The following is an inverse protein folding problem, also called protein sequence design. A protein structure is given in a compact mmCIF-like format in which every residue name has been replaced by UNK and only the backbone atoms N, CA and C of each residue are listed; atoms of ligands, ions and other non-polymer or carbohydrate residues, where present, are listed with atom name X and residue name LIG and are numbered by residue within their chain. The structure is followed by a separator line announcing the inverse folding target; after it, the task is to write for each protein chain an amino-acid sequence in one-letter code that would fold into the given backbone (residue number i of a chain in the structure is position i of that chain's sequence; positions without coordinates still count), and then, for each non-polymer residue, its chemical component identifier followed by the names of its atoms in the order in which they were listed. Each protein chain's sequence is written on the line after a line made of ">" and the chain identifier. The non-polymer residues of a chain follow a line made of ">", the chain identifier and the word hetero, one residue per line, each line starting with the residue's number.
data_IF_491536365844
#
_entry.id   IF_491536365844
#
_cell.length_a   1.000
_cell.length_b   1.000
_cell.length_c   1.000
_cell.angle_alpha   90.00
_cell.angle_beta   90.00
_cell.angle_gamma   90.00
#
_symmetry.space_group_name_H-M   'P 1'
#
loop_
_entity.id
_entity.type
_entity.pdbx_description
1 polymer ?
#
# COMPACT_ATOMS: atom_id res chain seq x y z
N UNK A 1 13.65 -19.05 -13.25
CA UNK A 1 12.94 -18.22 -13.90
C UNK A 1 13.69 -16.86 -13.47
N UNK A 2 14.36 -16.03 -14.14
CA UNK A 2 14.90 -14.61 -13.66
C UNK A 2 14.15 -13.37 -13.09
N UNK A 3 14.22 -13.47 -11.55
CA UNK A 3 13.44 -12.27 -11.39
C UNK A 3 14.56 -10.57 -11.61
N UNK A 4 14.24 -10.54 -12.73
CA UNK A 4 14.94 -9.29 -12.66
C UNK A 4 13.75 -7.84 -12.42
N UNK A 5 14.16 -7.57 -11.17
CA UNK A 5 13.83 -6.47 -10.76
C UNK A 5 13.77 -5.57 -11.84
N UNK A 6 13.27 -4.61 -12.04
CA UNK A 6 13.61 -3.74 -13.52
C UNK A 6 14.05 -2.69 -12.43
N UNK A 7 15.50 -2.49 -12.61
CA UNK A 7 16.13 -1.57 -12.49
C UNK A 7 15.46 -0.02 -12.62
N UNK A 8 15.42 0.47 -11.23
CA UNK A 8 14.43 1.71 -11.52
C UNK A 8 15.57 2.85 -12.62
N UNK A 9 14.62 3.25 -13.67
CA UNK A 9 14.59 3.84 -14.98
C UNK A 9 14.69 5.43 -14.04
N UNK A 10 15.33 5.28 -12.60
CA UNK A 10 15.20 6.70 -12.07
C UNK A 10 16.03 7.73 -12.38
N UNK A 11 16.62 8.43 -13.74
CA UNK A 11 17.90 8.98 -13.58
C UNK A 11 18.25 10.13 -12.03
N UNK A 12 19.85 9.64 -11.83
CA UNK A 12 20.15 10.48 -10.62
C UNK A 12 20.55 11.63 -11.02
N UNK A 13 20.60 12.16 -12.19
CA UNK A 13 20.92 13.53 -12.73
C UNK A 13 19.63 14.21 -12.86
N UNK A 14 18.44 13.51 -12.83
CA UNK A 14 17.23 14.48 -13.13
C UNK A 14 16.90 15.41 -11.77
N UNK A 15 16.46 16.66 -12.56
CA UNK A 15 15.97 17.53 -11.69
C UNK A 15 14.60 16.91 -11.23
N UNK A 16 14.27 17.07 -9.87
CA UNK A 16 13.99 16.89 -9.08
C UNK A 16 12.48 17.53 -8.71
N UNK A 17 11.25 17.30 -9.57
CA UNK A 17 10.05 17.85 -9.25
C UNK A 17 8.55 16.88 -8.42
N UNK A 18 9.20 17.65 -6.97
CA UNK A 18 8.27 16.95 -5.73
C UNK A 18 6.90 17.42 -5.81
N UNK A 19 6.27 15.92 -5.77
CA UNK A 19 4.40 16.25 -5.17
C UNK A 19 4.57 15.96 -3.96
N UNK A 20 4.43 16.94 -2.96
CA UNK A 20 4.40 16.63 -1.46
C UNK A 20 2.96 16.20 -1.04
N UNK A 21 2.70 15.32 -0.21
CA UNK A 21 1.61 14.32 0.22
C UNK A 21 1.18 14.59 1.61
N UNK A 22 0.44 15.37 2.15
CA UNK A 22 -0.09 15.35 3.29
C UNK A 22 -1.47 14.42 3.90
N UNK A 23 -1.84 14.15 5.00
CA UNK A 23 -2.87 13.47 5.21
C UNK A 23 -3.10 13.41 6.78
N UNK A 24 -4.13 13.89 7.39
CA UNK A 24 -4.54 13.32 8.75
C UNK A 24 -5.84 12.44 8.74
N UNK A 25 -5.71 11.99 9.86
CA UNK A 25 -7.40 11.32 10.02
C UNK A 25 -7.83 11.72 11.01
N UNK A 26 -8.64 11.77 11.21
CA UNK A 26 -9.81 11.61 12.73
C UNK A 26 -9.03 11.06 13.79
N UNK A 27 -8.16 9.83 13.55
CA UNK A 27 -7.72 9.26 14.62
C UNK A 27 -6.48 10.15 15.38
N UNK A 28 -5.95 10.88 14.01
CA UNK A 28 -4.81 11.46 14.46
C UNK A 28 -4.96 12.65 15.30
N UNK A 29 -6.23 13.32 15.38
CA UNK A 29 -6.63 14.18 15.90
C UNK A 29 -6.83 13.76 17.77
N UNK A 30 -7.24 12.33 17.76
CA UNK A 30 -7.66 12.00 19.36
C UNK A 30 -6.46 11.54 20.04
N UNK A 31 -5.48 11.26 19.46
CA UNK A 31 -3.93 11.12 20.00
C UNK A 31 -3.24 12.36 20.18
N UNK A 32 -3.37 13.73 20.33
CA UNK A 32 -2.34 14.56 21.06
C UNK A 32 -1.34 14.68 20.20
N UNK A 33 -0.98 14.45 19.14
CA UNK A 33 -0.25 14.36 18.21
C UNK A 33 -0.66 15.22 16.93
N UNK A 34 -1.10 16.12 17.50
CA UNK A 34 -1.60 17.29 16.79
C UNK A 34 -0.56 18.24 15.89
N UNK A 35 0.21 17.61 15.13
CA UNK A 35 0.82 18.05 14.15
C UNK A 35 0.00 18.68 12.36
N UNK A 36 -0.70 19.51 12.89
CA UNK A 36 -1.79 20.07 11.74
C UNK A 36 -1.12 19.40 10.48
N UNK A 37 -2.05 19.62 9.47
CA UNK A 37 -1.43 19.17 8.19
C UNK A 37 -0.94 20.48 7.57
N UNK A 38 -1.03 21.43 7.73
CA UNK A 38 0.43 22.63 8.08
C UNK A 38 1.52 22.50 8.32
N UNK A 39 1.63 21.64 9.98
CA UNK A 39 3.31 21.42 9.93
C UNK A 39 3.72 20.10 9.27
N UNK A 40 3.12 19.02 8.82
CA UNK A 40 3.50 18.32 8.12
C UNK A 40 3.84 18.65 6.55
N UNK A 41 3.09 19.74 6.21
CA UNK A 41 3.60 20.43 4.55
C UNK A 41 4.78 21.16 5.09
N UNK A 42 5.21 22.01 6.32
CA UNK A 42 6.10 23.00 6.53
C UNK A 42 7.11 22.35 6.50
N UNK A 43 7.37 20.81 7.24
CA UNK A 43 8.17 20.27 7.63
C UNK A 43 8.89 19.79 6.43
N UNK A 44 7.80 19.02 5.08
CA UNK A 44 8.15 18.23 3.91
C UNK A 44 8.71 19.47 3.01
N UNK A 45 8.22 20.61 2.99
CA UNK A 45 8.45 21.76 2.23
C UNK A 45 10.26 22.20 2.45
N UNK A 46 10.52 22.38 3.63
CA UNK A 46 11.70 22.67 4.11
C UNK A 46 12.86 21.54 3.89
N UNK A 47 12.25 20.83 4.13
CA UNK A 47 13.61 19.50 3.78
C UNK A 47 13.38 19.76 1.96
N UNK A 48 12.56 19.76 1.35
CA UNK A 48 12.52 19.52 0.03
C UNK A 48 13.19 21.39 -0.50
N UNK A 49 13.31 22.25 0.12
CA UNK A 49 14.29 23.35 -0.48
C UNK A 49 15.27 23.39 0.47
N UNK A 50 15.63 22.49 1.45
CA UNK A 50 16.87 22.12 1.83
C UNK A 50 17.72 21.15 0.88
N UNK A 51 17.37 20.65 0.29
CA UNK A 51 17.72 19.57 -0.92
C UNK A 51 18.17 20.40 -2.25
N UNK A 52 17.50 20.95 -2.21
CA UNK A 52 17.70 22.23 -3.49
C UNK A 52 16.09 21.41 -4.76
N UNK A 53 14.84 21.17 -4.18
CA UNK A 53 14.46 20.64 -4.73
C UNK A 53 12.87 21.15 -5.27
N UNK A 54 12.54 21.19 -6.50
CA UNK A 54 11.48 21.60 -6.58
C UNK A 54 10.26 21.20 -6.50
N UNK A 55 9.79 21.92 -5.43
CA UNK A 55 7.64 21.54 -5.24
C UNK A 55 7.37 21.96 -6.22
N UNK A 56 6.23 20.96 -6.86
CA UNK A 56 5.66 21.55 -8.01
C UNK A 56 4.24 21.50 -7.16
N UNK A 57 3.93 20.73 -6.54
CA UNK A 57 2.42 21.02 -6.06
C UNK A 57 2.66 20.30 -4.50
N UNK A 58 1.24 20.87 -3.56
CA UNK A 58 0.99 20.07 -2.13
C UNK A 58 -0.17 19.38 -2.04
N UNK A 59 -0.13 18.45 -2.18
CA UNK A 59 -1.48 17.21 -2.11
C UNK A 59 -1.77 17.18 -0.34
N UNK A 60 -3.73 17.33 -0.08
CA UNK A 60 -3.38 17.10 0.98
C UNK A 60 -5.16 16.81 1.00
N UNK A 61 -5.24 15.33 1.62
CA UNK A 61 -6.15 15.16 2.36
C UNK A 61 -6.70 15.16 3.32
N UNK A 62 -7.61 15.91 4.33
CA UNK A 62 -8.08 15.95 5.44
C UNK A 62 -9.36 15.37 5.91
N UNK A 63 -9.46 14.53 6.93
CA UNK A 63 -10.34 13.53 7.36
C UNK A 63 -10.95 12.17 6.63
N UNK A 64 -9.65 12.24 5.51
CA UNK A 64 -9.87 10.70 5.40
C UNK A 64 -9.01 9.33 6.05
N UNK A 65 -9.55 8.61 6.36
CA UNK A 65 -9.07 7.33 6.79
C UNK A 65 -8.03 6.86 5.54
N UNK A 66 -6.90 6.25 6.34
CA UNK A 66 -5.81 5.22 5.44
C UNK A 66 -6.16 4.10 4.67
N UNK A 67 -7.70 3.78 5.04
CA UNK A 67 -8.51 2.48 4.54
C UNK A 67 -9.57 2.62 3.37
N UNK A 68 -9.96 4.03 3.34
CA UNK A 68 -10.52 4.31 2.38
C UNK A 68 -9.46 5.04 0.87
N UNK A 69 -10.08 4.59 -0.26
CA UNK A 69 -9.33 4.70 -1.71
C UNK A 69 -9.74 6.04 -1.96
N UNK A 70 -10.98 6.74 -1.51
CA UNK A 70 -11.46 8.22 -2.28
C UNK A 70 -11.11 9.62 -1.79
N UNK A 71 -10.06 9.36 -1.90
CA UNK A 71 -8.63 10.72 -1.50
C UNK A 71 -8.27 11.38 -3.04
N UNK A 72 -9.12 12.53 -2.98
CA UNK A 72 -9.30 13.18 -4.31
C UNK A 72 -7.86 13.85 -4.49
N UNK A 73 -6.97 14.52 -3.71
CA UNK A 73 -5.74 14.48 -3.42
C UNK A 73 -5.02 13.62 -4.06
N UNK A 74 -4.74 12.73 -3.27
CA UNK A 74 -3.74 11.30 -3.56
C UNK A 74 -4.10 10.83 -5.11
N UNK A 75 -5.40 10.89 -5.55
CA UNK A 75 -5.69 10.43 -6.98
C UNK A 75 -5.08 11.61 -7.80
N UNK A 76 -5.04 12.99 -7.25
CA UNK A 76 -4.30 13.84 -8.49
C UNK A 76 -3.14 13.84 -8.27
N UNK A 77 -2.47 13.59 -6.95
CA UNK A 77 -0.96 13.43 -7.19
C UNK A 77 -0.18 12.13 -8.05
N UNK A 78 -1.44 10.82 -8.33
CA UNK A 78 -1.25 9.94 -9.22
C UNK A 78 -1.67 10.13 -10.51
N UNK A 79 -2.44 11.06 -10.62
CA UNK A 79 -2.64 11.65 -12.10
C UNK A 79 -1.24 12.54 -12.55
N UNK A 80 -0.83 13.32 -11.57
CA UNK A 80 0.68 13.97 -11.92
C UNK A 80 1.58 13.27 -12.27
N UNK A 81 2.15 11.80 -11.53
CA UNK A 81 3.07 11.04 -11.61
C UNK A 81 2.73 10.56 -13.31
N UNK A 82 1.49 10.19 -13.41
CA UNK A 82 1.58 9.17 -15.16
C UNK A 82 1.67 10.86 -15.81
N UNK A 83 1.70 11.50 -15.66
CA UNK A 83 1.63 12.83 -16.51
C UNK A 83 3.40 13.52 -16.90
N UNK A 84 4.13 12.67 -15.91
CA UNK A 84 5.76 12.89 -15.62
C UNK A 84 5.91 14.49 -15.08
N UNK A 85 4.60 15.17 -14.42
CA UNK A 85 4.51 16.35 -14.00
C UNK A 85 5.16 16.38 -12.62
N UNK A 86 5.27 15.29 -11.85
CA UNK A 86 5.99 14.77 -10.49
C UNK A 86 7.10 13.53 -10.67
N UNK A 87 7.72 13.69 -10.64
CA UNK A 87 9.19 12.41 -10.61
C UNK A 87 9.19 12.03 -9.19
N UNK A 88 9.42 13.03 -7.95
CA UNK A 88 9.51 12.65 -6.79
C UNK A 88 8.24 12.55 -6.25
N UNK A 89 7.54 12.15 -5.28
CA UNK A 89 6.32 11.74 -3.86
C UNK A 89 7.05 11.71 -2.52
N UNK A 90 6.93 12.68 -1.51
CA UNK A 90 7.16 12.78 -0.33
C UNK A 90 6.47 13.03 0.44
N UNK A 91 6.14 12.00 1.63
CA UNK A 91 5.55 12.04 2.79
C UNK A 91 6.34 11.66 4.24
N UNK A 92 5.35 13.03 4.98
CA UNK A 92 5.93 11.83 6.71
C UNK A 92 6.15 11.28 6.89
N UNK A 93 5.22 10.20 6.68
CA UNK A 93 5.64 8.50 6.93
C UNK A 93 4.66 8.21 5.93
N UNK A 94 5.13 6.16 5.46
CA UNK A 94 4.02 5.64 5.05
C UNK A 94 2.89 5.49 5.09
N UNK A 95 2.29 5.99 6.43
CA UNK A 95 0.71 5.98 7.00
C UNK A 95 0.17 6.69 5.85
N UNK A 96 1.11 7.76 5.93
CA UNK A 96 0.04 8.97 5.00
C UNK A 96 -0.39 8.80 3.49
N UNK A 97 0.52 7.74 3.02
CA UNK A 97 0.35 6.97 1.56
C UNK A 97 -0.92 5.97 1.90
N UNK A 98 -1.00 5.34 3.09
CA UNK A 98 -1.60 4.23 3.53
C UNK A 98 -1.48 3.32 4.70
N UNK A 99 -2.55 3.06 4.86
CA UNK A 99 -3.21 2.19 6.43
C UNK A 99 -3.07 0.55 5.76
N UNK A 100 -3.55 0.69 4.28
CA UNK A 100 -3.86 -0.65 3.40
C UNK A 100 -2.23 -1.10 2.87
N UNK A 101 -1.66 -1.93 3.65
CA UNK A 101 -0.28 -2.55 3.15
C UNK A 101 -0.59 -2.99 1.72
N UNK A 102 -1.98 -3.91 0.87
CA UNK A 102 -1.74 -3.99 0.20
C UNK A 102 -1.60 -2.88 -1.35
N UNK A 103 -2.38 -1.81 -0.79
CA UNK A 103 -2.41 -0.50 -1.82
C UNK A 103 -1.65 0.03 -1.50
N UNK A 104 -0.75 0.33 -0.55
CA UNK A 104 0.77 0.97 -0.21
C UNK A 104 1.77 0.32 -1.11
N UNK A 105 1.74 -1.23 -0.99
CA UNK A 105 2.80 -2.12 -1.39
C UNK A 105 2.55 -1.86 -3.45
N UNK A 106 1.60 -1.55 -3.64
CA UNK A 106 1.29 -1.68 -5.07
C UNK A 106 1.19 -0.42 -5.77
N UNK A 107 1.41 0.72 -4.73
CA UNK A 107 2.11 2.26 -5.08
C UNK A 107 3.71 2.05 -5.53
N UNK A 108 4.30 1.44 -4.33
CA UNK A 108 5.42 1.07 -3.80
C UNK A 108 6.39 0.61 -4.76
N UNK A 109 5.59 -0.68 -5.24
CA UNK A 109 6.52 -2.28 -6.02
C UNK A 109 6.30 -1.80 -7.36
N UNK A 110 4.49 -1.00 -8.09
CA UNK A 110 5.06 -1.12 -9.20
C UNK A 110 4.10 0.39 -10.06
N UNK A 111 3.22 1.03 -8.87
CA UNK A 111 2.65 2.42 -9.60
C UNK A 111 4.03 3.26 -10.14
N UNK A 112 4.75 3.89 -8.60
CA UNK A 112 5.57 4.56 -9.05
C UNK A 112 6.92 3.89 -9.70
N UNK A 113 7.66 2.62 -9.63
CA UNK A 113 8.90 2.40 -10.39
C UNK A 113 8.13 2.33 -12.02
N UNK A 114 7.15 1.68 -12.22
CA UNK A 114 6.62 2.03 -13.65
C UNK A 114 6.44 3.71 -14.11
N UNK A 115 6.23 4.56 -13.45
CA UNK A 115 6.28 6.06 -13.95
C UNK A 115 7.56 6.61 -14.03
N UNK A 116 8.41 5.70 -13.23
CA UNK A 116 9.73 6.56 -12.95
C UNK A 116 9.90 7.44 -12.00
N UNK A 117 9.06 7.32 -10.67
CA UNK A 117 8.83 8.16 -9.47
C UNK A 117 9.39 7.46 -8.39
N UNK A 118 10.50 8.71 -7.76
CA UNK A 118 10.88 8.11 -6.29
C UNK A 118 10.17 8.45 -5.69
N UNK A 119 10.32 7.56 -4.56
CA UNK A 119 9.37 8.00 -3.10
C UNK A 119 9.81 8.16 -1.86
N UNK A 120 9.57 9.02 -1.39
CA UNK A 120 10.33 9.18 0.17
C UNK A 120 9.29 9.19 1.13
N UNK A 121 9.53 8.50 2.16
CA UNK A 121 8.81 8.68 3.46
C UNK A 121 9.77 8.92 4.83
N UNK A 122 9.85 10.48 5.30
CA UNK A 122 10.89 11.05 5.62
C UNK A 122 11.02 10.29 7.08
N UNK A 123 10.11 10.21 8.26
CA UNK A 123 10.14 9.50 8.87
C UNK A 123 10.62 7.99 9.42
N UNK A 124 10.06 7.67 8.22
CA UNK A 124 10.67 5.77 8.22
C UNK A 124 11.77 6.10 7.92
N UNK A 125 12.37 6.84 7.50
CA UNK A 125 13.91 6.56 6.77
C UNK A 125 13.36 5.74 5.37
N UNK A 126 12.30 6.05 4.47
CA UNK A 126 12.56 5.23 3.08
C UNK A 126 12.56 5.95 2.24
N UNK A 127 13.55 5.42 1.10
CA UNK A 127 13.86 5.76 0.07
C UNK A 127 13.70 5.37 -1.13
N UNK A 128 12.88 4.69 -1.78
CA UNK A 128 12.82 4.14 -3.07
C UNK A 128 14.55 3.94 -4.09
N UNK A 129 15.34 5.16 -3.81
CA UNK A 129 15.76 5.40 -4.97
C UNK A 129 17.40 4.59 -4.43
N UNK A 130 17.28 4.76 -2.87
CA UNK A 130 19.31 4.04 -2.06
C UNK A 130 18.78 2.76 -2.62
N UNK A 131 17.54 2.02 -3.13
CA UNK A 131 17.61 0.31 -3.23
C UNK A 131 17.79 -0.37 -2.22
N UNK A 132 16.89 -0.20 -1.46
CA UNK A 132 16.71 -1.08 -0.88
C UNK A 132 17.28 -3.19 -0.25
N UNK A 133 18.32 -2.66 -0.78
CA UNK A 133 19.25 -4.01 -1.16
C UNK A 133 19.01 -4.96 0.91
N UNK A 134 19.06 -3.98 1.34
CA UNK A 134 19.35 -4.49 3.00
C UNK A 134 17.94 -4.90 3.46
N UNK A 135 16.80 -4.41 3.05
CA UNK A 135 15.15 -4.96 3.77
C UNK A 135 14.51 -5.89 2.71
N UNK A 136 15.09 -6.19 1.35
CA UNK A 136 14.61 -6.99 0.68
C UNK A 136 14.46 -8.48 1.00
N UNK A 137 15.60 -8.88 1.99
CA UNK A 137 15.27 -10.43 3.09
C UNK A 137 14.24 -10.28 3.91
N UNK A 138 14.29 -9.20 4.28
CA UNK A 138 12.93 -8.59 5.36
C UNK A 138 12.14 -8.50 4.96
N UNK A 139 12.00 -7.86 3.73
CA UNK A 139 10.35 -8.06 2.97
C UNK A 139 9.70 -9.34 2.31
N UNK A 140 10.69 -10.47 2.09
CA UNK A 140 10.37 -11.83 1.79
C UNK A 140 10.40 -12.66 3.26
N UNK A 141 10.78 -12.46 3.80
CA UNK A 141 10.59 -13.00 5.34
C UNK A 141 8.96 -13.03 5.94
N UNK A 142 8.97 -11.46 5.79
CA UNK A 142 7.62 -10.84 6.29
C UNK A 142 6.09 -11.57 5.32
N UNK A 143 6.13 -11.83 3.76
CA UNK A 143 5.83 -11.62 2.97
C UNK A 143 5.52 -13.45 3.32
N UNK A 144 6.30 -14.44 3.85
CA UNK A 144 6.41 -15.79 4.00
C UNK A 144 5.60 -15.91 5.17
N UNK A 145 5.80 -14.94 6.19
CA UNK A 145 5.07 -14.78 7.24
C UNK A 145 3.75 -14.85 7.27
N UNK A 146 3.41 -13.75 6.78
CA UNK A 146 1.76 -13.59 6.20
C UNK A 146 0.98 -14.52 5.54
N UNK A 147 1.77 -15.21 4.46
CA UNK A 147 1.18 -15.85 3.90
C UNK A 147 1.08 -17.29 4.70
N UNK A 148 1.87 -17.82 5.29
CA UNK A 148 1.48 -18.78 6.92
C UNK A 148 0.48 -18.56 7.40
N UNK A 149 0.44 -17.00 8.00
CA UNK A 149 -0.88 -16.88 8.76
C UNK A 149 -2.18 -16.95 8.60
N UNK A 150 -2.22 -16.79 6.97
CA UNK A 150 -3.22 -16.32 6.06
C UNK A 150 -3.67 -18.15 6.15
N UNK A 151 -3.07 -18.81 5.62
CA UNK A 151 -3.17 -20.15 5.73
C UNK A 151 -3.26 -20.95 6.98
N UNK A 152 -2.68 -20.76 7.89
CA UNK A 152 -3.63 -21.22 9.39
C UNK A 152 -4.82 -20.57 9.70
N UNK A 153 -4.76 -19.02 9.29
CA UNK A 153 -6.27 -18.87 9.56
C UNK A 153 -7.51 -19.42 8.49
N UNK A 154 -7.27 -19.91 7.49
CA UNK A 154 -8.22 -20.68 6.43
C UNK A 154 -8.09 -21.50 7.08
N UNK A 155 -7.12 -22.03 6.94
CA UNK A 155 -7.26 -23.96 7.45
C UNK A 155 -8.08 -23.67 8.84
N UNK A 156 -7.88 -22.87 9.82
CA UNK A 156 -8.70 -22.73 10.76
C UNK A 156 -10.32 -22.86 11.12
N UNK A 157 -10.46 -21.66 9.74
CA UNK A 157 -11.67 -21.42 9.51
C UNK A 157 -13.00 -22.58 8.76
N UNK A 158 -11.98 -23.31 7.88
CA UNK A 158 -12.58 -24.68 6.77
C UNK A 158 -12.26 -25.71 8.20
N UNK A 159 -11.71 -26.07 9.30
CA UNK A 159 -12.01 -26.85 9.96
C UNK A 159 -12.52 -26.66 10.80
N UNK A 160 -13.15 -25.70 11.66
CA UNK A 160 -14.75 -25.23 12.17
C UNK A 160 -15.71 -25.16 11.39
N UNK A 161 -15.92 -25.09 9.91
CA UNK A 161 -16.87 -25.33 9.35
C UNK A 161 -17.40 -26.54 9.13
N UNK A 162 -16.14 -27.66 8.78
CA UNK A 162 -16.39 -28.94 9.14
C UNK A 162 -16.84 -29.73 10.32
N UNK A 163 -16.02 -29.30 11.24
CA UNK A 163 -16.69 -29.65 12.74
C UNK A 163 -18.37 -29.29 12.93
N UNK A 164 -18.45 -28.46 12.20
CA UNK A 164 -20.05 -27.71 11.88
C UNK A 164 -21.19 -28.69 11.26
N UNK A 165 -20.12 -29.22 10.37
CA UNK A 165 -20.98 -30.66 9.19
C UNK A 165 -21.24 -29.68 8.00
N UNK A 166 -20.65 -28.46 7.75
CA UNK A 166 -20.92 -28.10 6.80
C UNK A 166 -19.62 -28.05 5.84
N UNK A 167 -20.32 -28.17 4.63
CA UNK A 167 -19.60 -28.99 3.35
C UNK A 167 -18.90 -27.82 2.98
N UNK A 168 -17.62 -28.11 2.64
CA UNK A 168 -16.17 -26.76 2.40
C UNK A 168 -15.72 -27.27 1.11
N UNK A 169 -16.10 -28.17 0.35
CA UNK A 169 -15.25 -28.38 -0.97
C UNK A 169 -16.29 -27.42 -2.32
N UNK A 170 -15.33 -27.66 -3.32
CA UNK A 170 -15.69 -27.01 -4.80
C UNK A 170 -16.79 -27.87 -5.52
N UNK A 171 -16.71 -29.29 -5.39
CA UNK A 171 -17.17 -30.22 -5.76
C UNK A 171 -17.85 -31.40 -4.48
N UNK A 172 -19.02 -31.65 -4.36
CA UNK A 172 -19.44 -32.51 -3.94
C UNK A 172 -19.19 -34.01 -3.70
N UNK A 173 -19.07 -34.91 -3.05
CA UNK A 173 -18.78 -35.85 -2.89
C UNK A 173 -19.35 -37.04 -3.94
N UNK A 174 -19.13 -38.18 -4.37
CA UNK A 174 -20.74 -39.10 -5.18
C UNK A 174 -21.57 -39.30 -3.97
N UNK A 175 -22.42 -39.35 -5.20
CA UNK A 175 -23.60 -39.09 -3.92
C UNK A 175 -24.33 -37.88 -3.55
N UNK A 176 -23.84 -36.58 -3.33
CA UNK A 176 -24.29 -35.37 -3.26
C UNK A 176 -25.00 -34.61 -4.09
N UNK A 177 -25.50 -33.39 -4.14
CA UNK A 177 -25.82 -32.38 -5.19
C UNK A 177 -25.82 -30.92 -4.29
N UNK A 178 -24.99 -30.08 -4.59
CA UNK A 178 -25.03 -28.79 -3.93
C UNK A 178 -26.11 -27.97 -3.99
N UNK A 179 -26.99 -28.01 -2.54
CA UNK A 179 -28.24 -27.25 -2.76
C UNK A 179 -28.46 -25.57 -3.81
N UNK A 180 -29.02 -25.01 -4.00
CA UNK A 180 -29.02 -23.74 -4.39
C UNK A 180 -28.32 -22.40 -2.90
N UNK A 181 -28.59 -22.67 -1.74
CA UNK A 181 -27.73 -22.52 -0.89
C UNK A 181 -26.67 -23.28 -0.07
N UNK A 182 -25.91 -23.47 -0.99
CA UNK A 182 -24.59 -24.34 -0.38
C UNK A 182 -24.78 -24.95 0.29
N UNK A 183 -25.52 -25.94 0.81
CA UNK A 183 -25.94 -26.82 1.64
C UNK A 183 -25.33 -28.41 0.78
N UNK A 184 -24.72 -29.55 0.66
CA UNK A 184 -24.76 -30.56 0.38
C UNK A 184 -25.94 -31.83 0.68
N UNK A 185 -26.93 -32.02 -0.29
CA UNK A 185 -27.82 -32.67 0.21
C UNK A 185 -27.86 -33.99 -0.54
N UNK A 186 -27.74 -34.98 0.44
CA UNK A 186 -27.80 -36.72 0.06
C UNK A 186 -28.74 -36.85 -1.51
N UNK A 187 -28.81 -37.07 -2.60
CA UNK A 187 -29.10 -37.36 -3.44
C UNK A 187 -29.85 -39.08 -3.01
N UNK A 188 -31.03 -38.90 -2.99
CA UNK A 188 -31.89 -40.47 -3.09
C UNK A 188 -31.78 -40.53 -4.89
N UNK A 189 -31.41 -41.79 -5.00
CA UNK A 189 -31.49 -42.78 -5.84
C UNK A 189 -32.63 -43.87 -5.64
#
# INVERSE_FOLDING_TARGET
>A
MNNRYMSNNIDRNATWRVGVYCRLSKDDELTGESASISNQRDILVNYCQSQGWQVVDVFQDDGYTGLNTDRPDLQRLLKACEKGLVNLVITKDQSRLGRNHVQTGFLMEEFFPKHGVRYIALYDNVDTFDGDNEIAPFKNVLNEMYSRDISKKVHASYHLQATKGKFTGVVPPLGYQLSLIHISEPTRH
#
